data_IF_123277051530
#
_entry.id   IF_123277051530
#
_cell.length_a   1.000
_cell.length_b   1.000
_cell.length_c   1.000
_cell.angle_alpha   90.00
_cell.angle_beta   90.00
_cell.angle_gamma   90.00
#
_symmetry.space_group_name_H-M   'P 1'
#
loop_
_entity.id
_entity.type
_entity.pdbx_description
1 polymer ?
#
# COMPACT_ATOMS: atom_id res chain seq x y z
N UNK A 1 10.11 8.59 -64.44
CA UNK A 1 8.61 8.88 -65.40
C UNK A 1 7.72 9.59 -64.34
N UNK A 2 7.29 11.06 -64.76
CA UNK A 2 6.14 12.06 -65.26
C UNK A 2 5.03 11.61 -63.82
N UNK A 3 4.53 12.94 -62.91
CA UNK A 3 4.32 14.00 -63.27
C UNK A 3 3.24 14.63 -62.38
N UNK A 4 3.67 15.32 -60.97
CA UNK A 4 3.59 17.07 -61.04
C UNK A 4 2.48 17.67 -61.70
N UNK A 5 1.73 18.25 -61.11
CA UNK A 5 0.96 19.35 -61.07
C UNK A 5 -0.14 19.53 -59.81
N UNK A 6 0.48 20.72 -58.34
CA UNK A 6 0.01 21.59 -58.84
C UNK A 6 -1.31 22.91 -58.83
N UNK A 7 -1.43 23.48 -57.71
CA UNK A 7 -2.64 24.52 -57.78
C UNK A 7 -3.57 24.40 -57.24
N UNK A 8 -4.08 25.40 -56.57
CA UNK A 8 -3.74 26.84 -55.95
C UNK A 8 -5.19 27.56 -55.40
N UNK A 9 -4.98 27.75 -54.13
CA UNK A 9 -5.41 29.17 -53.91
C UNK A 9 -6.78 29.42 -54.47
N UNK A 10 -8.18 30.42 -53.76
CA UNK A 10 -8.34 31.74 -53.79
C UNK A 10 -8.83 32.16 -52.30
N UNK A 11 -8.52 33.27 -51.94
CA UNK A 11 -8.66 34.23 -51.07
C UNK A 11 -9.65 35.00 -51.20
N UNK A 12 -10.66 35.08 -50.31
CA UNK A 12 -12.26 36.99 -49.86
C UNK A 12 -11.59 36.81 -48.71
N UNK A 13 -11.29 37.80 -47.59
CA UNK A 13 -11.28 39.14 -47.60
C UNK A 13 -12.73 39.51 -47.21
N UNK A 14 -12.53 40.43 -46.67
CA UNK A 14 -12.79 42.03 -45.42
C UNK A 14 -14.53 41.92 -45.50
N UNK A 15 -15.16 42.54 -44.31
CA UNK A 15 -13.99 44.08 -43.35
C UNK A 15 -15.04 44.37 -42.33
N UNK A 16 -14.33 45.02 -41.52
CA UNK A 16 -14.77 45.46 -40.25
C UNK A 16 -16.76 46.03 -40.29
N UNK A 17 -16.32 46.08 -38.65
CA UNK A 17 -16.93 47.46 -38.01
C UNK A 17 -16.29 47.90 -36.62
N UNK A 18 -15.77 48.57 -36.74
CA UNK A 18 -14.60 48.96 -35.29
C UNK A 18 -16.10 49.51 -34.10
N UNK A 19 -16.14 49.45 -33.10
CA UNK A 19 -16.88 50.19 -31.62
C UNK A 19 -15.83 50.30 -30.53
N UNK A 20 -15.41 51.74 -30.69
CA UNK A 20 -14.81 51.69 -29.61
C UNK A 20 -15.77 52.38 -28.22
N UNK A 21 -15.22 51.92 -26.83
CA UNK A 21 -15.57 52.63 -25.96
C UNK A 21 -14.38 52.21 -24.64
N UNK A 22 -13.83 53.04 -24.23
CA UNK A 22 -13.09 53.29 -22.93
C UNK A 22 -14.01 52.94 -21.94
N UNK A 23 -13.38 52.15 -20.91
CA UNK A 23 -13.87 52.31 -19.59
C UNK A 23 -12.80 51.79 -18.38
N UNK A 24 -11.86 51.98 -17.79
CA UNK A 24 -11.56 51.72 -16.40
C UNK A 24 -11.36 50.65 -15.81
N UNK A 25 -10.20 50.43 -15.55
CA UNK A 25 -9.31 49.40 -14.77
C UNK A 25 -10.32 48.14 -13.54
N UNK A 26 -9.73 47.53 -13.25
CA UNK A 26 -10.19 45.97 -12.29
C UNK A 26 -9.68 45.14 -12.45
N UNK A 27 -8.35 45.12 -11.62
CA UNK A 27 -7.55 44.37 -11.31
C UNK A 27 -8.75 42.85 -10.60
N UNK A 28 -8.92 41.84 -11.75
CA UNK A 28 -9.63 40.75 -11.67
C UNK A 28 -9.07 39.70 -11.48
N UNK A 29 -7.89 39.32 -10.31
CA UNK A 29 -7.73 38.12 -10.18
C UNK A 29 -9.07 37.48 -10.11
N UNK A 30 -9.00 36.29 -11.02
CA UNK A 30 -9.75 35.08 -11.14
C UNK A 30 -9.27 34.44 -9.98
N UNK A 31 -9.79 34.82 -8.49
CA UNK A 31 -10.05 33.71 -8.03
C UNK A 31 -10.71 32.54 -8.67
N UNK A 32 -9.87 31.36 -9.05
CA UNK A 32 -11.15 29.81 -9.71
C UNK A 32 -11.26 29.55 -8.39
N UNK A 33 -12.37 30.23 -7.34
CA UNK A 33 -13.28 29.03 -6.71
C UNK A 33 -14.02 28.13 -7.55
N UNK A 34 -13.32 27.12 -7.70
CA UNK A 34 -14.09 25.66 -8.19
C UNK A 34 -15.43 25.64 -7.28
N UNK A 35 -16.90 26.09 -8.29
CA UNK A 35 -18.12 26.19 -7.76
C UNK A 35 -17.95 24.41 -6.56
N UNK A 36 -18.62 25.12 -5.38
CA UNK A 36 -19.18 24.38 -4.40
C UNK A 36 -20.59 23.43 -4.92
N UNK A 37 -20.17 22.32 -5.69
CA UNK A 37 -20.98 21.67 -6.03
C UNK A 37 -20.24 20.37 -7.09
N UNK A 38 -18.95 21.04 -7.83
CA UNK A 38 -18.61 20.04 -8.55
C UNK A 38 -18.29 18.11 -8.08
N UNK A 39 -19.54 17.71 -9.07
CA UNK A 39 -19.03 16.01 -8.74
C UNK A 39 -18.30 15.39 -9.42
N UNK A 40 -17.09 15.72 -8.71
CA UNK A 40 -15.57 15.46 -9.28
C UNK A 40 -14.39 15.17 -8.07
N UNK A 41 -13.98 13.98 -8.08
CA UNK A 41 -12.71 13.59 -7.48
C UNK A 41 -11.45 13.24 -8.27
N UNK A 42 -10.75 13.37 -8.03
CA UNK A 42 -9.33 12.60 -8.55
C UNK A 42 -8.32 12.27 -7.31
N UNK A 43 -8.19 10.74 -7.59
CA UNK A 43 -7.76 10.00 -7.03
C UNK A 43 -6.39 9.50 -7.25
N UNK A 44 -5.25 9.42 -6.55
CA UNK A 44 -3.97 9.24 -6.87
C UNK A 44 -3.76 7.34 -6.16
N UNK A 45 -3.70 6.11 -6.42
CA UNK A 45 -4.10 5.35 -6.22
C UNK A 45 -3.15 4.03 -6.78
N UNK A 46 -2.40 3.60 -5.72
CA UNK A 46 -1.34 2.01 -5.69
C UNK A 46 -1.66 0.80 -5.70
N UNK A 47 -3.36 0.92 -5.41
CA UNK A 47 -3.51 0.05 -5.27
C UNK A 47 -4.18 -1.22 -5.90
N UNK A 48 -4.43 -2.71 -5.29
CA UNK A 48 -4.91 -3.66 -6.71
C UNK A 48 -5.74 -3.14 -7.36
N UNK A 49 -6.03 -3.68 -8.43
CA UNK A 49 -7.39 -3.35 -9.80
C UNK A 49 -8.19 -3.89 -8.96
N UNK A 50 -8.33 -5.34 -8.21
CA UNK A 50 -9.28 -5.58 -7.73
C UNK A 50 -9.81 -4.83 -6.41
N UNK A 51 -9.24 -3.82 -5.79
CA UNK A 51 -9.83 -2.91 -4.70
C UNK A 51 -10.56 -2.44 -5.33
N UNK A 52 -10.02 -1.36 -6.68
CA UNK A 52 -9.92 -0.33 -7.45
C UNK A 52 -11.21 -0.34 -7.60
N UNK A 53 -11.51 -1.68 -8.42
CA UNK A 53 -12.42 -1.85 -8.92
C UNK A 53 -14.11 -2.20 -7.80
N UNK A 54 -13.72 -2.44 -6.86
CA UNK A 54 -14.70 -2.90 -5.94
C UNK A 54 -15.02 -1.57 -5.37
N UNK A 55 -13.87 -0.50 -4.72
CA UNK A 55 -14.14 0.76 -4.31
C UNK A 55 -15.22 1.92 -5.26
N UNK A 56 -14.42 1.62 -5.91
CA UNK A 56 -14.54 3.45 -7.06
C UNK A 56 -15.79 3.04 -7.77
N UNK A 57 -16.36 2.13 -8.26
CA UNK A 57 -17.60 1.91 -8.95
C UNK A 57 -19.15 2.10 -7.87
N UNK A 58 -18.16 1.48 -6.67
CA UNK A 58 -19.32 1.75 -5.49
C UNK A 58 -19.80 3.33 -4.89
N UNK A 59 -18.41 3.53 -4.77
CA UNK A 59 -18.75 4.88 -4.22
C UNK A 59 -19.49 6.10 -5.27
N UNK A 60 -18.80 5.93 -6.30
CA UNK A 60 -19.90 6.39 -7.78
C UNK A 60 -21.02 7.00 -7.65
N UNK A 61 -21.37 5.22 -7.69
CA UNK A 61 -22.90 5.00 -7.67
C UNK A 61 -23.57 5.30 -6.26
N UNK A 62 -23.07 5.17 -5.17
CA UNK A 62 -23.82 5.72 -4.17
C UNK A 62 -23.81 7.23 -3.74
N UNK A 63 -21.95 8.14 -4.27
CA UNK A 63 -22.72 9.52 -4.57
C UNK A 63 -23.28 10.74 -5.53
N UNK A 64 -23.13 9.54 -6.95
CA UNK A 64 -23.02 10.49 -8.03
C UNK A 64 -21.80 11.76 -8.39
N UNK A 65 -20.80 10.64 -7.10
CA UNK A 65 -19.08 11.78 -7.54
C UNK A 65 -18.47 10.82 -8.42
N UNK A 66 -18.09 11.52 -9.83
CA UNK A 66 -17.33 11.12 -10.86
C UNK A 66 -15.82 10.61 -10.21
N UNK A 67 -15.09 9.69 -10.37
CA UNK A 67 -13.51 9.69 -9.97
C UNK A 67 -12.77 9.58 -11.31
N UNK A 68 -12.06 10.27 -11.18
CA UNK A 68 -10.83 10.47 -12.42
C UNK A 68 -9.42 10.01 -11.04
N UNK A 69 -9.31 8.30 -11.72
CA UNK A 69 -8.07 7.52 -11.16
C UNK A 69 -6.86 7.74 -11.68
N UNK A 70 -5.90 8.19 -11.32
CA UNK A 70 -4.64 8.23 -11.56
C UNK A 70 -3.44 6.60 -10.90
N UNK A 71 -3.66 5.56 -11.49
CA UNK A 71 -2.63 5.22 -10.62
C UNK A 71 -1.37 4.86 -11.31
N UNK A 72 -0.15 4.78 -10.26
CA UNK A 72 1.27 4.52 -10.22
C UNK A 72 1.28 3.84 -9.04
N UNK A 73 3.06 3.63 -9.16
CA UNK A 73 3.68 3.16 -7.82
C UNK A 73 3.83 4.01 -6.74
N UNK A 74 4.09 4.02 -5.65
CA UNK A 74 3.66 4.58 -4.32
C UNK A 74 4.61 5.83 -4.08
N UNK A 75 5.86 5.87 -4.53
CA UNK A 75 6.99 6.49 -4.30
C UNK A 75 6.55 7.86 -5.88
N UNK A 76 6.43 7.21 -6.73
CA UNK A 76 5.96 8.25 -8.00
C UNK A 76 5.07 9.38 -7.42
N UNK A 77 3.80 8.32 -6.58
CA UNK A 77 2.32 9.52 -6.85
C UNK A 77 3.06 10.44 -5.12
N UNK A 78 3.87 9.64 -4.19
CA UNK A 78 3.97 10.49 -3.14
C UNK A 78 5.37 11.72 -3.61
N UNK A 79 5.88 11.75 -4.53
CA UNK A 79 6.75 12.93 -5.51
C UNK A 79 6.08 13.78 -6.50
N UNK A 80 4.66 13.05 -6.92
CA UNK A 80 3.68 13.68 -7.75
C UNK A 80 3.25 14.88 -6.63
N UNK A 81 1.97 14.22 -5.55
CA UNK A 81 1.76 15.15 -4.92
C UNK A 81 2.75 16.20 -4.32
N UNK A 82 3.99 15.51 -3.62
CA UNK A 82 4.97 16.83 -3.32
C UNK A 82 5.01 18.09 -4.46
N UNK A 83 5.49 17.93 -5.45
CA UNK A 83 5.89 18.89 -7.03
C UNK A 83 4.53 19.50 -6.94
N UNK A 84 3.13 19.71 -6.75
CA UNK A 84 2.32 19.52 -7.16
C UNK A 84 1.32 20.78 -5.70
N UNK A 85 2.81 20.79 -4.96
CA UNK A 85 1.70 21.08 -3.40
C UNK A 85 1.01 22.74 -3.45
N UNK A 86 1.47 23.44 -4.84
CA UNK A 86 1.51 25.13 -4.49
C UNK A 86 0.07 24.98 -5.83
N UNK A 87 -0.39 23.79 -6.29
CA UNK A 87 -1.19 23.93 -7.71
C UNK A 87 -1.50 21.98 -7.26
N UNK A 88 -2.72 21.77 -6.33
CA UNK A 88 -2.85 20.29 -6.08
C UNK A 88 -3.45 19.85 -7.83
N UNK A 89 -3.52 19.09 -8.15
CA UNK A 89 -4.14 18.74 -8.92
C UNK A 89 -4.72 17.14 -8.97
N UNK A 90 -4.17 16.39 -7.61
CA UNK A 90 -5.30 15.28 -6.87
C UNK A 90 -6.13 15.72 -5.51
N UNK A 91 -6.72 14.98 -5.19
CA UNK A 91 -7.87 15.46 -4.15
C UNK A 91 -7.21 14.45 -2.95
N UNK A 92 -6.99 12.60 -3.06
CA UNK A 92 -6.89 12.27 -2.02
C UNK A 92 -5.49 11.81 -2.71
N UNK A 93 -4.84 10.91 -2.05
CA UNK A 93 -4.01 10.04 -2.09
C UNK A 93 -4.25 8.42 -1.05
N UNK A 94 -4.23 7.52 -1.90
CA UNK A 94 -4.35 6.16 -1.64
C UNK A 94 -3.61 5.54 -1.97
N UNK A 95 -2.15 5.22 -1.40
CA UNK A 95 -1.49 4.84 -1.87
C UNK A 95 -0.42 4.30 -1.14
N UNK A 96 -0.25 4.44 0.12
CA UNK A 96 0.93 4.73 1.20
C UNK A 96 0.72 4.06 2.21
N UNK A 97 1.36 3.26 3.14
CA UNK A 97 1.57 3.38 4.66
C UNK A 97 1.86 4.66 5.45
N UNK A 98 1.22 4.64 6.55
CA UNK A 98 1.44 5.55 7.24
C UNK A 98 3.16 6.29 7.66
N UNK A 99 4.15 5.14 7.61
CA UNK A 99 5.43 5.04 8.17
C UNK A 99 6.13 5.49 6.20
N UNK A 100 6.08 5.68 5.42
CA UNK A 100 6.10 6.34 4.07
C UNK A 100 5.76 7.70 3.72
N UNK A 101 4.35 8.01 4.74
CA UNK A 101 4.19 9.62 4.81
C UNK A 101 4.16 10.62 5.98
N UNK A 102 4.55 9.83 6.75
CA UNK A 102 5.15 10.54 8.31
C UNK A 102 6.23 11.56 8.30
N UNK A 103 6.85 11.42 7.45
CA UNK A 103 8.00 12.84 7.12
C UNK A 103 7.65 14.09 6.22
N UNK A 104 6.53 13.37 5.26
CA UNK A 104 5.91 14.24 4.60
C UNK A 104 4.46 14.40 4.87
N UNK A 105 4.03 14.58 5.97
CA UNK A 105 2.83 15.13 6.47
C UNK A 105 2.28 16.41 6.28
N UNK A 106 3.33 17.00 6.15
CA UNK A 106 2.46 18.58 5.81
C UNK A 106 1.93 19.05 4.41
N UNK A 107 2.11 18.20 3.66
CA UNK A 107 1.14 17.60 2.33
C UNK A 107 0.03 17.17 2.36
N UNK A 108 -0.34 17.01 3.21
CA UNK A 108 -1.98 16.53 3.40
C UNK A 108 -2.55 17.30 4.53
N UNK A 109 -3.93 17.05 4.61
CA UNK A 109 -4.87 17.82 5.30
C UNK A 109 -5.10 17.13 6.55
N UNK A 110 -5.66 17.83 7.42
CA UNK A 110 -6.00 17.11 8.22
C UNK A 110 -7.96 16.67 8.43
N UNK A 111 -7.68 15.47 9.03
CA UNK A 111 -9.33 15.04 9.00
C UNK A 111 -9.17 13.68 9.72
N UNK A 112 -10.21 13.76 10.53
CA UNK A 112 -11.04 12.33 10.77
C UNK A 112 -12.23 12.02 11.05
N UNK A 113 -12.19 10.92 10.16
CA UNK A 113 -13.39 10.49 9.62
C UNK A 113 -14.62 10.39 11.22
N UNK A 114 -15.85 10.13 10.98
CA UNK A 114 -16.83 9.86 11.87
C UNK A 114 -16.64 8.58 11.93
N UNK A 115 -16.74 7.87 11.06
CA UNK A 115 -16.31 6.14 10.93
C UNK A 115 -15.82 5.28 11.52
N UNK A 116 -14.47 6.52 12.01
CA UNK A 116 -13.21 6.11 13.08
C UNK A 116 -13.38 5.22 13.94
N UNK A 117 -14.68 5.68 14.74
CA UNK A 117 -14.93 5.27 16.38
C UNK A 117 -15.42 3.80 15.99
N UNK A 118 -15.87 3.37 14.93
CA UNK A 118 -16.02 2.21 14.25
C UNK A 118 -15.43 0.99 13.77
N UNK A 119 -13.53 1.54 13.76
CA UNK A 119 -13.15 0.85 13.60
C UNK A 119 -12.07 0.01 14.62
N UNK A 120 -10.83 -0.91 14.29
CA UNK A 120 -10.48 -1.48 15.12
C UNK A 120 -9.39 -0.50 15.97
N UNK A 121 -8.91 -0.91 17.13
CA UNK A 121 -8.17 0.45 18.18
C UNK A 121 -6.81 0.40 17.07
N UNK A 122 -6.28 -0.57 16.60
CA UNK A 122 -5.00 -0.75 16.06
C UNK A 122 -5.25 0.52 14.79
N UNK A 123 -6.34 0.18 14.54
CA UNK A 123 -6.51 1.24 12.89
C UNK A 123 -7.54 2.22 13.22
N UNK A 124 -7.46 3.20 13.86
CA UNK A 124 -7.56 4.48 14.11
C UNK A 124 -6.81 5.37 13.45
N UNK A 125 -7.27 6.59 13.31
CA UNK A 125 -6.31 7.25 12.98
C UNK A 125 -5.85 8.12 13.95
N UNK A 126 -4.31 8.05 13.99
CA UNK A 126 -4.23 8.69 15.53
C UNK A 126 -3.09 10.06 15.18
N UNK A 127 -3.23 10.37 14.11
CA UNK A 127 -2.01 11.33 13.90
C UNK A 127 -3.03 12.44 12.94
N UNK A 128 -4.34 12.32 12.80
CA UNK A 128 -5.26 13.74 12.33
C UNK A 128 -4.89 13.98 10.85
N UNK A 129 -3.89 12.73 10.09
CA UNK A 129 -3.56 12.90 8.45
C UNK A 129 -3.90 11.64 7.40
N UNK A 130 -3.59 10.28 8.82
CA UNK A 130 -3.66 9.49 7.81
C UNK A 130 -4.41 8.34 8.13
N UNK A 131 -5.88 7.64 7.24
CA UNK A 131 -6.69 6.85 7.97
C UNK A 131 -6.57 5.89 7.09
N UNK A 132 -6.41 4.74 8.15
CA UNK A 132 -6.42 3.03 7.36
C UNK A 132 -7.30 3.17 7.39
N UNK A 133 -7.45 2.16 6.26
CA UNK A 133 -8.94 2.10 5.66
C UNK A 133 -8.82 0.10 5.54
N UNK A 134 -7.79 -0.40 4.84
CA UNK A 134 -7.55 -2.07 5.25
C UNK A 134 -5.56 -2.20 5.21
N UNK A 135 -5.76 -3.44 5.73
CA UNK A 135 -4.33 -3.79 6.06
C UNK A 135 -3.63 -5.29 4.90
N UNK A 136 -2.80 -5.16 4.99
CA UNK A 136 -2.10 -6.73 4.38
C UNK A 136 -0.95 -6.97 5.25
N UNK A 137 -1.14 -7.31 6.15
CA UNK A 137 0.17 -8.41 7.37
C UNK A 137 0.76 -9.16 6.89
N UNK A 138 2.20 -9.31 7.29
CA UNK A 138 3.43 -9.94 7.08
C UNK A 138 2.85 -11.36 7.20
N UNK A 139 2.92 -12.47 6.38
CA UNK A 139 2.73 -13.68 6.69
C UNK A 139 3.30 -14.44 6.31
N UNK A 140 3.58 -15.91 6.33
CA UNK A 140 3.86 -16.86 5.29
C UNK A 140 3.37 -17.48 4.71
N UNK A 141 4.02 -17.62 2.87
CA UNK A 141 2.91 -18.37 2.47
C UNK A 141 3.25 -19.45 2.36
N UNK A 142 3.07 -21.00 2.83
CA UNK A 142 3.74 -22.27 2.40
C UNK A 142 3.24 -23.70 1.65
N UNK A 143 3.78 -23.85 1.05
CA UNK A 143 3.54 -24.83 0.14
C UNK A 143 2.80 -26.36 0.36
N UNK A 144 1.77 -26.71 1.01
CA UNK A 144 1.42 -27.65 1.85
C UNK A 144 2.00 -29.17 0.88
N UNK A 145 2.04 -29.28 -0.23
CA UNK A 145 2.98 -30.56 -0.66
C UNK A 145 4.28 -30.48 -0.60
N UNK A 146 4.98 -29.37 -0.54
CA UNK A 146 6.61 -29.74 0.08
C UNK A 146 6.89 -29.43 1.56
N UNK A 147 6.17 -28.97 2.47
CA UNK A 147 6.11 -28.85 3.29
C UNK A 147 5.76 -30.33 4.02
N UNK A 148 4.54 -31.29 3.41
CA UNK A 148 3.81 -31.85 4.23
C UNK A 148 3.79 -32.16 5.67
N UNK A 149 4.36 -33.44 6.46
CA UNK A 149 4.23 -32.96 7.87
C UNK A 149 4.84 -31.98 8.83
N UNK A 150 5.73 -31.32 8.14
CA UNK A 150 6.42 -30.19 8.41
C UNK A 150 6.07 -29.05 9.26
N UNK A 151 6.18 -28.99 10.60
CA UNK A 151 5.14 -27.86 11.40
C UNK A 151 6.24 -26.57 10.94
N UNK A 152 5.52 -25.33 10.29
CA UNK A 152 5.92 -24.16 10.00
C UNK A 152 4.86 -23.29 10.36
N UNK A 153 4.91 -22.53 11.75
CA UNK A 153 3.96 -21.58 12.41
C UNK A 153 4.80 -20.20 13.34
N UNK A 154 6.19 -20.40 13.06
CA UNK A 154 6.86 -19.32 13.27
C UNK A 154 8.35 -19.46 12.81
N UNK A 155 9.07 -18.11 13.29
CA UNK A 155 10.38 -17.68 12.81
C UNK A 155 11.59 -18.58 12.67
N UNK A 156 11.20 -19.56 14.62
CA UNK A 156 12.33 -20.53 14.77
C UNK A 156 12.60 -21.83 13.59
N UNK A 157 11.04 -22.26 13.12
CA UNK A 157 10.87 -22.96 11.93
C UNK A 157 11.70 -22.63 11.07
N UNK A 158 11.59 -21.33 10.42
CA UNK A 158 12.55 -21.39 9.31
C UNK A 158 13.97 -21.31 9.15
N UNK A 159 14.73 -21.58 10.56
CA UNK A 159 15.83 -22.48 10.58
C UNK A 159 16.26 -23.76 10.38
N UNK A 160 15.03 -24.13 10.40
CA UNK A 160 15.32 -25.89 10.04
C UNK A 160 15.90 -26.07 9.29
N UNK A 161 16.87 -26.85 9.21
CA UNK A 161 18.08 -27.21 7.65
C UNK A 161 17.46 -28.31 6.57
N UNK A 162 16.27 -28.73 6.89
CA UNK A 162 15.21 -29.14 5.85
C UNK A 162 14.69 -28.68 4.88
N UNK A 163 14.71 -26.80 5.10
CA UNK A 163 14.10 -25.96 4.90
C UNK A 163 15.25 -25.36 3.76
N UNK A 164 16.60 -25.60 3.97
CA UNK A 164 17.69 -24.79 3.31
C UNK A 164 17.91 -24.36 1.76
N UNK A 165 17.42 -23.43 0.95
CA UNK A 165 17.55 -23.18 0.16
C UNK A 165 16.16 -23.15 -0.66
N UNK A 166 14.86 -22.86 0.02
CA UNK A 166 13.74 -23.52 -0.03
C UNK A 166 12.87 -22.50 0.40
N UNK A 167 13.62 -21.50 0.59
CA UNK A 167 12.78 -20.39 1.59
C UNK A 167 13.03 -19.28 0.32
N UNK A 168 11.35 -18.32 -0.11
CA UNK A 168 11.73 -17.60 -0.79
C UNK A 168 11.71 -16.56 -0.11
N UNK A 169 12.57 -15.17 -0.03
CA UNK A 169 12.74 -13.90 0.39
C UNK A 169 12.90 -12.76 -0.74
N UNK A 170 12.49 -11.97 -0.54
CA UNK A 170 12.71 -10.60 -1.12
C UNK A 170 14.06 -10.24 -0.77
N UNK A 171 14.72 -8.90 -1.72
CA UNK A 171 16.09 -8.76 -0.47
C UNK A 171 14.98 -7.29 -0.30
N UNK A 172 15.21 -6.90 1.52
CA UNK A 172 14.74 -5.86 2.32
C UNK A 172 15.27 -4.48 1.79
N UNK A 173 16.48 -4.83 1.23
CA UNK A 173 16.87 -3.22 0.59
C UNK A 173 15.98 -2.54 -0.66
N UNK A 174 15.56 -3.77 -1.30
CA UNK A 174 15.01 -3.45 -2.68
C UNK A 174 13.39 -3.51 -2.71
N UNK A 175 13.22 -4.45 -1.45
CA UNK A 175 11.57 -5.02 -1.63
C UNK A 175 11.09 -4.57 -0.49
N UNK A 176 9.75 -3.84 0.21
CA UNK A 176 9.05 -3.37 0.97
C UNK A 176 8.32 -4.29 1.71
N UNK A 177 7.76 -5.41 1.49
CA UNK A 177 7.22 -6.94 1.86
C UNK A 177 8.32 -7.21 2.67
N UNK A 178 9.52 -7.54 1.95
CA UNK A 178 10.73 -8.43 2.67
C UNK A 178 11.51 -7.12 3.67
N UNK A 179 11.28 -5.81 3.31
CA UNK A 179 11.77 -4.76 4.85
C UNK A 179 10.65 -5.44 6.17
N UNK A 180 9.99 -5.10 5.82
CA UNK A 180 8.99 -5.54 6.43
C UNK A 180 8.54 -6.78 7.36
N UNK A 181 8.68 -7.89 6.28
CA UNK A 181 9.14 -9.61 7.19
C UNK A 181 10.49 -9.18 7.84
N UNK A 182 11.66 -8.55 7.21
CA UNK A 182 12.70 -8.09 8.23
C UNK A 182 12.80 -7.59 9.28
N UNK A 183 11.33 -6.94 9.52
CA UNK A 183 10.90 -6.01 10.87
C UNK A 183 10.34 -6.87 11.79
N UNK A 184 9.50 -7.94 11.10
CA UNK A 184 9.01 -8.90 11.56
C UNK A 184 9.68 -9.66 12.52
N UNK A 185 10.84 -10.14 11.86
CA UNK A 185 11.64 -11.14 12.31
C UNK A 185 12.68 -10.66 13.63
N UNK A 186 13.16 -9.31 13.31
CA UNK A 186 13.77 -8.34 14.08
C UNK A 186 13.03 -8.14 15.80
N UNK A 187 11.83 -7.97 15.21
CA UNK A 187 11.29 -7.43 16.58
C UNK A 187 10.78 -9.12 17.86
N UNK A 188 10.83 -10.38 16.64
CA UNK A 188 10.52 -11.46 17.54
C UNK A 188 11.77 -12.49 17.80
N UNK A 189 12.79 -11.79 17.28
CA UNK A 189 13.81 -12.28 17.68
C UNK A 189 15.00 -11.03 18.73
N UNK A 190 14.16 -10.27 18.69
CA UNK A 190 15.17 -9.16 20.02
C UNK A 190 14.77 -9.38 21.28
N UNK A 191 16.07 -9.00 21.60
CA UNK A 191 15.98 -9.21 23.43
C UNK A 191 14.72 -7.95 23.84
N UNK A 192 13.98 -8.39 24.56
CA UNK A 192 12.76 -7.66 25.04
C UNK A 192 11.89 -6.88 23.86
N UNK A 193 12.05 -7.06 22.63
CA UNK A 193 11.62 -6.93 21.85
C UNK A 193 12.40 -5.81 20.75
N UNK A 194 13.72 -5.57 21.03
CA UNK A 194 14.44 -4.37 20.54
C UNK A 194 15.13 -4.81 19.13
N UNK A 195 14.43 -4.50 18.27
CA UNK A 195 14.82 -4.93 16.80
C UNK A 195 16.19 -4.59 16.44
N UNK A 196 17.11 -4.00 16.93
CA UNK A 196 18.60 -3.53 17.13
C UNK A 196 19.73 -4.44 17.83
N UNK A 197 19.05 -5.76 18.78
CA UNK A 197 19.58 -6.07 19.77
C UNK A 197 20.48 -7.17 19.01
N UNK A 198 21.57 -7.46 19.63
CA UNK A 198 22.32 -8.53 18.81
C UNK A 198 21.81 -9.91 18.62
N UNK A 199 20.38 -10.30 19.67
CA UNK A 199 20.27 -11.78 19.51
C UNK A 199 19.06 -11.60 18.19
N UNK A 200 18.30 -10.16 17.69
CA UNK A 200 17.54 -10.01 16.32
C UNK A 200 18.46 -10.47 15.30
N UNK A 201 19.67 -9.73 15.20
CA UNK A 201 20.84 -10.02 14.30
C UNK A 201 21.78 -11.37 13.99
N UNK A 202 21.82 -11.83 15.49
CA UNK A 202 22.23 -13.43 14.67
C UNK A 202 21.29 -14.38 14.45
N UNK A 203 19.87 -14.04 14.70
CA UNK A 203 19.08 -14.76 13.91
C UNK A 203 18.87 -14.54 12.89
N UNK A 204 18.95 -13.23 12.11
CA UNK A 204 19.16 -13.14 10.80
C UNK A 204 19.77 -13.63 10.23
N UNK A 205 21.59 -13.78 10.79
CA UNK A 205 22.55 -14.42 9.85
C UNK A 205 22.14 -15.79 10.03
N UNK A 206 21.93 -16.46 10.75
CA UNK A 206 21.29 -17.83 10.26
C UNK A 206 19.91 -17.84 9.62
N UNK A 207 19.12 -16.88 9.31
CA UNK A 207 18.32 -17.14 8.31
C UNK A 207 18.43 -16.82 6.89
N UNK A 208 19.95 -16.05 6.69
CA UNK A 208 20.56 -15.55 5.72
C UNK A 208 21.63 -17.32 5.54
N UNK A 209 21.76 -17.16 5.77
CA UNK A 209 22.50 -19.06 5.53
C UNK A 209 21.56 -19.64 5.18
N UNK A 210 20.19 -20.00 5.95
CA UNK A 210 19.44 -21.00 5.41
C UNK A 210 18.29 -20.84 3.94
N UNK A 211 18.13 -19.36 3.69
CA UNK A 211 18.14 -18.89 2.40
C UNK A 211 18.83 -19.19 1.53
N UNK A 212 20.06 -19.28 1.84
CA UNK A 212 21.18 -19.92 0.70
C UNK A 212 21.68 -18.77 -0.09
N UNK A 213 21.65 -17.93 0.16
CA UNK A 213 21.63 -16.41 -0.56
C UNK A 213 21.01 -16.12 -2.21
N UNK A 214 20.15 -16.87 -1.76
CA UNK A 214 18.88 -16.77 -2.53
C UNK A 214 17.87 -15.63 -2.59
N UNK A 215 18.28 -14.26 -2.61
CA UNK A 215 17.30 -13.76 -2.54
C UNK A 215 16.86 -13.11 -3.76
N UNK A 216 15.23 -12.48 -3.74
CA UNK A 216 14.23 -12.63 -5.10
C UNK A 216 14.16 -11.24 -5.21
N UNK A 217 14.00 -10.52 -6.79
CA UNK A 217 13.59 -8.74 -6.87
C UNK A 217 12.26 -8.56 -6.81
N UNK A 218 11.61 -9.52 -6.38
CA UNK A 218 10.47 -8.81 -5.74
C UNK A 218 9.06 -9.68 -5.28
N UNK A 219 8.33 -9.59 -4.20
CA UNK A 219 7.54 -9.58 -3.57
C UNK A 219 6.45 -10.75 -4.86
N UNK A 220 6.02 -10.37 -5.60
CA UNK A 220 5.84 -11.13 -6.80
C UNK A 220 6.11 -12.82 -6.88
N UNK A 221 7.84 -12.50 -7.01
CA UNK A 221 8.06 -13.48 -7.31
C UNK A 221 8.03 -14.45 -5.76
N UNK A 222 8.16 -14.40 -4.64
CA UNK A 222 7.89 -15.15 -3.57
C UNK A 222 7.19 -15.22 -3.53
N UNK A 223 6.18 -15.31 -3.44
CA UNK A 223 4.60 -15.89 -3.45
C UNK A 223 3.96 -16.26 -4.06
N UNK A 224 4.72 -16.55 -5.89
CA UNK A 224 4.35 -17.32 -7.02
C UNK A 224 4.99 -18.23 -7.06
N UNK A 225 6.62 -18.17 -6.40
CA UNK A 225 7.79 -19.14 -6.65
C UNK A 225 7.25 -20.37 -5.44
N UNK A 226 6.62 -19.97 -3.54
CA UNK A 226 5.75 -20.61 -3.03
C UNK A 226 4.68 -21.79 -3.49
N UNK A 227 3.85 -21.05 -4.40
CA UNK A 227 2.71 -21.36 -5.27
C UNK A 227 3.05 -22.59 -5.78
N UNK A 228 3.76 -22.29 -6.98
CA UNK A 228 4.43 -23.08 -8.13
C UNK A 228 5.10 -23.98 -7.46
N UNK A 229 5.55 -23.98 -6.14
CA UNK A 229 6.09 -25.42 -5.89
C UNK A 229 7.62 -25.34 -5.78
N UNK A 230 8.29 -24.12 -6.21
CA UNK A 230 9.83 -23.75 -6.33
C UNK A 230 10.64 -23.81 -4.87
N UNK A 231 9.20 -23.39 -4.17
CA UNK A 231 10.34 -23.12 -2.55
C UNK A 231 8.81 -23.35 -1.43
N UNK A 232 9.30 -23.99 -0.09
CA UNK A 232 8.38 -24.40 0.53
C UNK A 232 8.06 -23.57 1.18
N UNK A 233 8.65 -22.36 1.39
CA UNK A 233 8.09 -21.49 2.35
C UNK A 233 8.02 -20.09 1.57
N UNK A 234 7.41 -18.94 1.97
CA UNK A 234 7.88 -17.54 1.40
C UNK A 234 7.41 -16.49 2.35
N UNK A 235 8.11 -15.57 2.33
CA UNK A 235 7.93 -14.75 3.46
C UNK A 235 7.03 -13.33 2.41
N UNK A 236 6.09 -12.92 2.95
CA UNK A 236 5.09 -12.13 2.15
C UNK A 236 4.26 -11.50 2.61
N UNK A 237 3.00 -10.86 1.88
CA UNK A 237 1.84 -10.16 2.78
C UNK A 237 0.76 -11.28 2.19
N UNK A 238 -0.36 -10.73 3.15
CA UNK A 238 -1.86 -11.71 3.39
C UNK A 238 -2.52 -11.84 2.07
N UNK A 239 -2.85 -10.46 1.54
CA UNK A 239 -3.96 -10.71 -0.01
C UNK A 239 -2.99 -11.27 -1.26
N UNK A 240 -1.86 -11.05 -1.59
CA UNK A 240 -1.36 -12.16 -2.41
C UNK A 240 -1.65 -13.76 -1.83
N UNK A 241 -0.88 -14.19 -0.70
CA UNK A 241 -1.14 -15.63 -0.27
C UNK A 241 -2.25 -15.93 -0.22
N UNK A 242 -3.40 -15.13 0.12
CA UNK A 242 -4.94 -15.69 0.65
C UNK A 242 -5.34 -15.94 -0.74
N UNK A 243 -5.22 -15.09 -2.08
CA UNK A 243 -5.23 -15.10 -3.38
C UNK A 243 -5.01 -16.14 -3.97
N UNK A 244 -3.93 -16.90 -4.13
CA UNK A 244 -3.55 -17.94 -4.28
C UNK A 244 -4.19 -19.19 -3.47
N UNK A 245 -4.55 -19.22 -1.92
CA UNK A 245 -5.65 -20.38 -1.38
C UNK A 245 -6.65 -19.96 -2.19
N UNK A 246 -7.60 -18.70 -2.40
CA UNK A 246 -8.80 -18.88 -2.71
C UNK A 246 -8.70 -19.59 -4.22
N UNK A 247 -7.63 -19.44 -4.98
CA UNK A 247 -7.11 -20.35 -5.97
C UNK A 247 -7.11 -21.12 -5.89
N UNK A 248 -7.46 -22.31 -5.02
CA UNK A 248 -6.95 -23.23 -5.08
C UNK A 248 -5.78 -23.84 -5.38
N UNK A 249 -4.78 -23.29 -5.33
CA UNK A 249 -3.07 -23.30 -5.01
C UNK A 249 -2.76 -24.14 -3.94
N UNK A 250 -2.10 -25.40 -4.44
CA UNK A 250 -1.43 -26.19 -3.03
C UNK A 250 -1.11 -25.63 -1.79
N UNK A 251 -1.21 -24.34 -1.34
CA UNK A 251 -0.87 -23.41 -0.49
C UNK A 251 -1.81 -23.18 0.43
N UNK A 252 -0.98 -22.67 1.58
CA UNK A 252 -1.57 -22.25 2.82
C UNK A 252 -0.95 -20.93 3.52
N UNK A 253 -1.71 -20.05 4.19
CA UNK A 253 -1.43 -18.72 4.80
C UNK A 253 -1.10 -18.75 6.09
N UNK A 254 -0.26 -18.56 6.62
CA UNK A 254 0.54 -19.08 7.70
C UNK A 254 0.94 -17.41 9.01
N UNK A 255 0.29 -16.77 10.00
CA UNK A 255 0.62 -16.13 10.54
C UNK A 255 1.55 -16.66 11.53
N UNK A 256 3.15 -15.84 11.67
CA UNK A 256 4.16 -16.43 12.59
C UNK A 256 3.26 -15.92 13.94
N UNK A 257 3.54 -16.78 14.66
CA UNK A 257 3.42 -17.54 16.01
C UNK A 257 3.48 -16.18 17.48
N UNK A 258 4.76 -15.69 17.11
CA UNK A 258 5.64 -14.71 17.65
C UNK A 258 4.84 -13.36 17.28
N UNK A 259 4.32 -13.25 15.90
CA UNK A 259 3.71 -12.03 15.78
C UNK A 259 3.85 -11.67 14.22
N UNK A 260 2.68 -10.34 13.81
CA UNK A 260 2.80 -10.27 12.36
C UNK A 260 2.50 -8.37 12.55
N UNK A 261 3.17 -7.94 11.44
CA UNK A 261 3.43 -6.27 11.30
C UNK A 261 2.09 -6.30 10.55
N UNK A 262 1.07 -5.53 11.06
CA UNK A 262 -0.39 -5.04 10.34
C UNK A 262 -0.36 -3.58 9.99
N UNK A 263 0.46 -3.04 8.71
CA UNK A 263 0.43 -2.33 7.77
C UNK A 263 -0.94 -1.78 7.93
N UNK A 264 -1.49 -0.67 8.13
CA UNK A 264 -2.97 0.07 7.49
C UNK A 264 -2.80 0.66 6.17
N UNK A 265 -3.05 0.10 5.34
CA UNK A 265 -3.37 1.16 4.09
C UNK A 265 -4.33 2.19 4.20
N UNK A 266 -3.44 3.42 4.22
CA UNK A 266 -4.47 4.45 4.45
C UNK A 266 -4.87 5.50 3.36
N UNK A 267 -5.67 5.96 3.69
CA UNK A 267 -6.13 7.45 2.70
C UNK A 267 -6.36 8.42 3.37
N UNK A 268 -5.34 9.72 2.39
CA UNK A 268 -5.69 10.72 2.90
C UNK A 268 -5.68 11.41 1.82
N UNK A 269 -6.58 12.87 2.40
CA UNK A 269 -6.64 14.22 1.70
C UNK A 269 -5.63 15.19 1.48
N UNK A 270 -5.24 15.50 -0.17
CA UNK A 270 -4.17 15.91 0.23
C UNK A 270 -4.87 17.64 0.32
N UNK A 271 -3.81 17.87 0.85
CA UNK A 271 -3.37 19.32 1.41
C UNK A 271 -4.15 20.72 -0.06
N UNK A 272 -4.86 21.72 0.46
CA UNK A 272 -5.32 22.04 -0.58
C UNK A 272 -6.42 21.44 -1.88
N UNK A 273 -6.91 20.22 -1.64
CA UNK A 273 -7.69 19.73 -2.74
C UNK A 273 -8.90 20.01 -3.20
N UNK A 274 -9.18 20.27 -4.60
CA UNK A 274 -9.79 21.35 -5.07
C UNK A 274 -11.65 21.40 -4.71
N UNK A 275 -11.34 19.52 -4.61
CA UNK A 275 -12.75 19.12 -3.90
C UNK A 275 -12.76 18.41 -2.87
N UNK A 276 -12.27 18.82 -1.53
CA UNK A 276 -12.19 18.85 -0.39
C UNK A 276 -13.54 18.17 0.46
N UNK A 277 -14.47 18.55 0.29
CA UNK A 277 -15.77 17.77 0.43
C UNK A 277 -15.94 16.50 0.03
N UNK A 278 -15.84 16.33 -1.47
CA UNK A 278 -15.91 15.35 -1.89
C UNK A 278 -14.94 13.94 -1.69
N UNK A 279 -13.55 15.02 -1.04
CA UNK A 279 -12.61 13.65 -0.68
C UNK A 279 -12.84 13.29 0.91
N UNK A 280 -13.43 14.38 2.13
CA UNK A 280 -13.88 13.38 3.21
C UNK A 280 -14.84 12.71 2.53
N UNK A 281 -15.71 12.74 2.18
CA UNK A 281 -16.88 11.74 1.77
C UNK A 281 -16.38 10.33 0.79
N UNK A 282 -15.47 10.29 0.13
CA UNK A 282 -14.22 9.48 -0.01
C UNK A 282 -13.46 8.71 1.29
N UNK A 283 -13.56 9.01 2.36
CA UNK A 283 -12.64 8.98 3.27
C UNK A 283 -13.44 8.22 4.32
N UNK A 284 -15.15 9.00 4.18
CA UNK A 284 -15.79 8.19 5.02
C UNK A 284 -16.48 7.15 4.47
N UNK A 285 -16.58 6.75 2.87
CA UNK A 285 -17.34 5.98 2.38
C UNK A 285 -16.40 4.99 2.49
N UNK A 286 -14.89 4.66 2.63
CA UNK A 286 -13.85 3.70 2.57
C UNK A 286 -14.05 3.23 3.90
N UNK A 287 -14.10 3.90 5.23
CA UNK A 287 -14.55 3.29 6.70
C UNK A 287 -15.64 2.86 6.61
N UNK A 288 -17.11 2.96 6.27
CA UNK A 288 -18.26 2.40 5.96
C UNK A 288 -18.02 1.14 6.15
N UNK A 289 -19.68 0.59 6.95
CA UNK A 289 -19.88 -0.86 6.88
C UNK A 289 -19.91 -1.39 5.80
N UNK A 290 -20.59 -1.07 4.71
CA UNK A 290 -21.12 -1.78 3.18
C UNK A 290 -19.23 -1.75 2.69
N UNK A 291 -18.30 -0.68 2.47
CA UNK A 291 -17.82 -1.37 1.41
C UNK A 291 -16.49 -2.33 2.45
N UNK A 292 -16.73 -2.39 3.75
CA UNK A 292 -15.61 -2.98 4.47
C UNK A 292 -16.18 -4.74 4.66
N UNK A 293 -17.62 -4.40 4.63
CA UNK A 293 -17.84 -6.33 4.56
C UNK A 293 -18.09 -6.31 3.62
N UNK A 294 -18.13 -5.67 1.94
CA UNK A 294 -17.89 -6.28 1.20
C UNK A 294 -16.71 -6.72 0.26
N UNK A 295 -15.80 -5.95 1.26
CA UNK A 295 -14.00 -5.93 0.71
C UNK A 295 -14.10 -7.83 1.62
N UNK A 296 -14.58 -7.79 2.74
CA UNK A 296 -14.14 -9.30 3.68
C UNK A 296 -14.50 -10.45 3.30
N UNK A 297 -15.53 -9.66 2.49
CA UNK A 297 -16.33 -11.31 1.69
C UNK A 297 -15.91 -11.91 0.44
N UNK A 298 -15.82 -10.26 -0.37
CA UNK A 298 -14.77 -10.78 -1.62
C UNK A 298 -13.87 -10.77 -2.28
N UNK A 299 -13.04 -10.39 -1.34
CA UNK A 299 -11.38 -9.83 -1.33
C UNK A 299 -10.65 -10.69 -0.76
N UNK A 300 -9.69 -10.45 -0.66
CA UNK A 300 -8.02 -10.65 0.03
C UNK A 300 -7.96 -9.50 0.89
N UNK A 301 -7.97 -9.10 0.71
CA UNK A 301 -7.39 -7.87 1.96
C UNK A 301 -8.13 -7.63 2.74
N UNK A 302 -7.69 -7.17 4.07
CA UNK A 302 -8.30 -7.37 5.48
C UNK A 302 -8.58 -5.73 5.58
N UNK A 303 -10.26 -6.17 5.68
CA UNK A 303 -10.97 -4.88 6.51
C UNK A 303 -10.34 -4.37 7.87
N UNK A 304 -10.66 -3.41 8.43
CA UNK A 304 -10.14 -2.69 9.24
C UNK A 304 -11.42 -2.18 10.08
N UNK A 305 -12.75 -2.69 9.84
CA UNK A 305 -13.95 -2.52 10.63
C UNK A 305 -14.49 -3.41 11.65
N UNK A 306 -14.28 -3.37 12.84
CA UNK A 306 -15.16 -3.53 13.83
C UNK A 306 -16.66 -4.41 13.12
N UNK A 307 -15.94 -5.95 13.39
CA UNK A 307 -17.89 -6.68 13.32
C UNK A 307 -17.72 -7.29 11.89
N UNK A 308 -17.00 -6.47 11.25
CA UNK A 308 -16.61 -7.39 9.78
C UNK A 308 -16.70 -9.09 9.70
N UNK A 309 -16.84 -9.80 8.83
CA UNK A 309 -16.99 -11.18 9.06
C UNK A 309 -16.09 -11.07 7.33
N UNK A 310 -14.85 -12.07 7.60
CA UNK A 310 -13.98 -12.31 6.53
C UNK A 310 -14.43 -13.94 5.91
N UNK A 311 -13.90 -13.88 4.66
CA UNK A 311 -14.51 -15.11 3.95
C UNK A 311 -13.65 -16.16 4.50
N UNK A 312 -13.83 -17.22 4.43
CA UNK A 312 -13.64 -18.68 5.29
C UNK A 312 -11.98 -19.19 5.22
N UNK A 313 -11.44 -18.89 4.03
CA UNK A 313 -10.16 -18.67 3.56
C UNK A 313 -8.84 -17.88 4.53
N UNK A 314 -9.89 -16.98 4.89
CA UNK A 314 -8.78 -15.86 5.51
C UNK A 314 -8.98 -16.14 7.29
N UNK A 315 -7.68 -15.88 7.64
CA UNK A 315 -7.76 -16.34 9.42
C UNK A 315 -8.31 -15.26 9.82
N UNK A 316 -9.32 -15.55 10.90
CA UNK A 316 -10.12 -15.03 11.76
C UNK A 316 -9.19 -13.62 12.72
N UNK A 317 -9.43 -12.15 12.75
CA UNK A 317 -8.83 -11.21 13.06
C UNK A 317 -8.24 -11.77 14.79
N UNK A 318 -9.23 -12.20 15.59
CA UNK A 318 -8.69 -12.57 17.07
C UNK A 318 -7.70 -13.50 17.11
N UNK A 319 -7.54 -14.56 16.07
CA UNK A 319 -6.59 -15.48 15.84
C UNK A 319 -4.95 -14.93 15.60
N UNK A 320 -4.96 -13.47 15.01
CA UNK A 320 -3.67 -13.15 15.04
C UNK A 320 -2.94 -12.54 15.84
N UNK A 321 -1.63 -12.95 16.23
CA UNK A 321 -0.82 -12.18 17.37
C UNK A 321 -0.27 -11.00 16.46
N UNK A 322 -0.16 -9.70 17.23
CA UNK A 322 0.59 -8.62 16.88
C UNK A 322 1.25 -8.10 17.97
N UNK A 323 2.79 -7.44 17.18
CA UNK A 323 3.61 -7.10 17.73
C UNK A 323 3.01 -5.89 18.87
N UNK A 324 3.03 -5.87 20.02
CA UNK A 324 2.31 -4.81 21.10
C UNK A 324 3.57 -3.54 20.74
N UNK A 325 4.43 -3.79 20.69
CA UNK A 325 5.83 -3.00 20.73
C UNK A 325 6.03 -2.29 19.53
N UNK A 326 5.44 -2.52 17.85
CA UNK A 326 5.44 -1.85 17.16
C UNK A 326 5.27 -0.84 16.84
N UNK A 327 6.39 0.35 16.11
CA UNK A 327 6.22 1.20 16.31
C UNK A 327 6.61 2.03 14.75
N UNK A 328 5.89 2.28 13.87
CA UNK A 328 5.77 2.58 12.60
C UNK A 328 6.63 4.25 12.50
N UNK A 329 6.48 4.66 13.40
CA UNK A 329 6.85 6.31 13.41
C UNK A 329 8.77 5.75 13.93
N UNK A 330 9.24 4.87 14.80
CA UNK A 330 10.21 4.69 14.62
C UNK A 330 10.51 3.98 13.79
N UNK A 331 10.69 2.69 13.23
CA UNK A 331 10.62 1.95 11.89
C UNK A 331 11.11 3.02 10.39
N UNK A 332 10.03 4.04 10.56
CA UNK A 332 10.73 4.94 9.42
C UNK A 332 11.42 5.56 9.62
N UNK A 333 11.85 5.96 10.86
CA UNK A 333 13.11 7.04 11.21
C UNK A 333 14.30 6.01 11.17
N UNK A 334 14.14 4.80 11.31
CA UNK A 334 15.56 3.48 11.15
C UNK A 334 15.55 2.62 10.06
N UNK A 335 14.86 3.07 9.37
CA UNK A 335 14.92 2.76 7.97
C UNK A 335 16.09 1.80 7.72
N UNK A 336 16.58 3.84 7.45
CA UNK A 336 18.12 3.22 6.48
C UNK A 336 19.62 2.65 7.06
N UNK A 337 18.98 2.79 8.47
CA UNK A 337 20.37 1.83 9.24
C UNK A 337 20.03 0.48 9.68
N UNK A 338 18.59 0.03 9.17
CA UNK A 338 18.39 -1.29 9.26
C UNK A 338 18.74 -1.82 7.89
N UNK A 339 18.45 -0.87 6.82
CA UNK A 339 18.93 -1.41 5.47
C UNK A 339 20.48 -1.48 5.36
N UNK A 340 20.89 -0.35 5.76
CA UNK A 340 22.60 -0.93 5.97
C UNK A 340 23.60 -2.17 7.09
N UNK A 341 22.34 -2.04 8.10
CA UNK A 341 22.90 -3.26 8.76
C UNK A 341 22.60 -4.46 8.06
N UNK A 342 21.50 -4.92 7.40
CA UNK A 342 21.09 -5.83 6.01
C UNK A 342 22.41 -6.36 5.20
N UNK A 343 22.80 -5.28 5.13
CA UNK A 343 23.81 -5.18 3.78
C UNK A 343 24.42 -5.85 4.49
N UNK A 344 25.51 -5.29 5.60
CA UNK A 344 26.76 -5.75 6.27
C UNK A 344 26.38 -7.54 6.26
N UNK A 345 25.24 -7.67 7.13
CA UNK A 345 25.10 -9.16 7.38
C UNK A 345 25.09 -10.02 6.19
N UNK A 346 24.57 -9.02 5.64
CA UNK A 346 24.61 -10.44 3.72
C UNK A 346 25.76 -10.37 3.47
N UNK A 347 26.66 -9.03 3.22
CA UNK A 347 28.35 -9.43 2.84
C UNK A 347 28.88 -10.05 4.24
N UNK A 348 28.90 -10.43 5.00
CA UNK A 348 29.65 -11.14 6.12
C UNK A 348 28.59 -12.83 5.69
N UNK A 349 28.17 -12.58 5.66
CA UNK A 349 27.56 -14.56 4.99
C UNK A 349 27.95 -15.52 3.72
N UNK A 350 28.93 -14.03 2.87
CA UNK A 350 28.91 -14.77 1.80
C UNK A 350 30.59 -15.02 2.04
N UNK A 351 31.26 -14.38 3.22
CA UNK A 351 32.61 -14.61 3.36
C UNK A 351 33.06 -16.16 3.74
#
# INVERSE_FOLDING_TARGET
MKGLKKMAAVLACAAIAAGVFAGCGGDNKKDDKVAAGEKVLTVYTARSESLNNLVIPAFEKETGIKVNMIVAGTGPLVKRVSSEKDNPQGDVLWAADQTMLESQKDLFEKYVSPEDANMLDNAKNKTGYFTPAFADPTVFIVNTNLAGDMKIEGFDDLLNPALKGKIAFGDPANSSSAFQSLMAMLYAKGKDGDPLSPEAWAYVDNFIKNVDGKFLNSSGAVHKGAADGEYTVGLTWEDPAATYVKNGAPVKVVFPKEGAIFPGESVEIIKGAKHMENAKKFVDFMLSQKIQEEAGKTLTVRPLRKGVKLADYMTPQDQIHLFKNYDEGWVAQHKKEIVALWNQHLENSRQ
#
